data_IF_750377021017
#
_entry.id   IF_750377021017
#
_cell.length_a   1.000
_cell.length_b   1.000
_cell.length_c   1.000
_cell.angle_alpha   90.00
_cell.angle_beta   90.00
_cell.angle_gamma   90.00
#
_symmetry.space_group_name_H-M   'P 1'
#
loop_
_entity.id
_entity.type
_entity.pdbx_description
1 polymer ?
#
# COMPACT_ATOMS: atom_id res chain seq x y z
N UNK A 1 21.12 63.70 -0.19
CA UNK A 1 20.49 63.45 -1.14
C UNK A 1 19.65 62.21 -1.22
N UNK A 2 18.65 62.46 -1.72
CA UNK A 2 17.17 61.63 -1.40
C UNK A 2 16.75 60.51 -2.76
N UNK A 3 17.15 59.74 -3.06
CA UNK A 3 16.52 59.16 -4.49
C UNK A 3 15.26 58.91 -4.21
N UNK A 4 14.86 59.60 -5.26
CA UNK A 4 12.72 59.24 -4.85
C UNK A 4 12.63 57.87 -5.93
N UNK A 5 13.07 56.63 -5.82
CA UNK A 5 12.36 55.62 -6.74
C UNK A 5 11.05 55.81 -7.18
N UNK A 6 11.21 56.13 -8.61
CA UNK A 6 9.70 56.15 -9.31
C UNK A 6 9.43 55.01 -9.15
N UNK A 7 7.81 55.33 -8.69
CA UNK A 7 7.24 53.74 -8.68
C UNK A 7 6.48 53.88 -10.11
N UNK A 8 6.90 52.65 -11.03
CA UNK A 8 6.22 52.40 -12.29
C UNK A 8 4.78 51.20 -11.61
N UNK A 9 3.65 51.78 -11.56
CA UNK A 9 2.44 50.82 -11.92
C UNK A 9 2.80 49.68 -12.96
N UNK A 10 1.53 49.00 -12.61
CA UNK A 10 1.99 47.38 -13.05
C UNK A 10 0.53 47.80 -14.57
N UNK A 11 0.77 47.29 -15.78
CA UNK A 11 -0.06 47.23 -17.19
C UNK A 11 -1.12 46.58 -16.68
N UNK A 12 -2.42 46.90 -16.91
CA UNK A 12 -3.66 45.87 -16.85
C UNK A 12 -3.96 44.34 -17.71
N UNK A 13 -2.83 44.18 -18.83
CA UNK A 13 -2.46 43.22 -19.40
C UNK A 13 -1.03 42.55 -19.05
N UNK A 14 -0.43 43.37 -18.03
CA UNK A 14 0.64 42.21 -16.91
C UNK A 14 -0.25 41.67 -16.22
N UNK A 15 -1.24 42.06 -15.81
CA UNK A 15 -1.87 41.90 -14.31
C UNK A 15 -2.95 40.40 -14.97
N UNK A 16 -3.55 41.11 -15.77
CA UNK A 16 -4.45 39.56 -16.55
C UNK A 16 -3.45 38.49 -16.75
N UNK A 17 -2.24 38.49 -17.14
CA UNK A 17 -1.35 37.47 -17.72
C UNK A 17 -0.77 36.72 -16.39
N UNK A 18 -0.52 37.51 -15.46
CA UNK A 18 0.09 37.32 -14.36
C UNK A 18 -1.05 36.16 -13.69
N UNK A 19 -2.49 36.83 -13.09
CA UNK A 19 -3.23 35.93 -12.89
C UNK A 19 -4.22 34.85 -13.52
N UNK A 20 -3.51 34.90 -15.45
CA UNK A 20 -3.78 33.50 -15.85
C UNK A 20 -2.65 32.35 -15.23
N UNK A 21 -2.17 32.78 -14.90
CA UNK A 21 -0.21 31.98 -14.56
C UNK A 21 -0.81 31.34 -13.69
N UNK A 22 -1.25 32.41 -12.62
CA UNK A 22 -1.70 32.01 -10.50
C UNK A 22 -2.47 30.99 -10.99
N UNK A 23 -3.87 30.80 -12.02
CA UNK A 23 -4.65 30.36 -11.56
C UNK A 23 -3.94 28.51 -12.26
N UNK A 24 -3.15 28.70 -13.03
CA UNK A 24 -2.19 27.17 -13.67
C UNK A 24 -1.88 26.50 -12.88
N UNK A 25 -0.98 27.85 -11.69
CA UNK A 25 -0.25 27.05 -10.97
C UNK A 25 -0.93 26.52 -9.77
N UNK A 26 -2.06 27.12 -9.16
CA UNK A 26 -2.99 26.79 -8.17
C UNK A 26 -3.43 25.28 -8.53
N UNK A 27 -4.12 25.68 -9.29
CA UNK A 27 -4.41 23.85 -9.67
C UNK A 27 -3.74 22.91 -10.07
N UNK A 28 -2.59 22.84 -10.06
CA UNK A 28 -1.05 22.09 -10.39
C UNK A 28 -0.96 21.77 -8.67
N UNK A 29 -0.88 22.91 -7.63
CA UNK A 29 -0.34 22.35 -6.51
C UNK A 29 -1.50 21.92 -5.65
N UNK A 30 -2.40 22.15 -6.05
CA UNK A 30 -4.57 21.44 -5.03
C UNK A 30 -3.93 19.95 -5.64
N UNK A 31 -3.39 19.65 -6.85
CA UNK A 31 -3.47 18.53 -7.57
C UNK A 31 -2.10 17.40 -6.44
N UNK A 32 -1.06 18.23 -6.63
CA UNK A 32 -0.28 17.75 -6.04
C UNK A 32 -0.28 17.52 -4.18
N UNK A 33 -0.90 18.29 -3.61
CA UNK A 33 -1.53 18.33 -2.63
C UNK A 33 -2.46 16.63 -2.20
N UNK A 34 -3.42 16.66 -3.23
CA UNK A 34 -4.29 15.65 -3.16
C UNK A 34 -3.42 14.10 -3.12
N UNK A 35 -2.60 14.25 -4.21
CA UNK A 35 -1.43 13.04 -4.34
C UNK A 35 -0.61 12.62 -3.06
N UNK A 36 -0.43 13.91 -2.07
CA UNK A 36 0.63 13.62 -1.42
C UNK A 36 -0.32 13.25 -0.06
N UNK A 37 -1.21 13.50 -0.15
CA UNK A 37 -2.39 12.71 0.94
C UNK A 37 -2.80 11.67 0.86
N UNK A 38 -2.79 10.60 -0.34
CA UNK A 38 -3.60 9.44 -0.69
C UNK A 38 -1.65 8.62 -0.65
N UNK A 39 -0.53 9.33 -1.14
CA UNK A 39 0.92 8.80 -0.75
C UNK A 39 1.03 8.42 0.95
N UNK A 40 0.84 9.34 1.38
CA UNK A 40 0.90 9.41 2.89
C UNK A 40 -0.02 8.14 3.70
N UNK A 41 -1.21 7.85 2.96
CA UNK A 41 -2.48 7.34 3.67
C UNK A 41 -1.74 5.94 2.73
N UNK A 42 -0.85 5.33 1.82
CA UNK A 42 -0.64 4.34 1.41
C UNK A 42 0.53 4.14 2.19
N UNK A 43 1.09 4.55 2.53
CA UNK A 43 2.44 4.90 3.43
C UNK A 43 2.45 4.31 4.66
N UNK A 44 1.39 5.05 5.27
CA UNK A 44 0.68 4.39 6.72
C UNK A 44 0.24 3.18 6.78
N UNK A 45 -0.67 2.54 5.35
CA UNK A 45 -1.63 1.38 5.51
C UNK A 45 -0.42 0.45 4.95
N UNK A 46 0.35 0.87 3.87
CA UNK A 46 1.94 -0.50 3.79
C UNK A 46 2.53 -0.84 4.87
N UNK A 47 2.86 -0.11 6.02
CA UNK A 47 3.47 0.25 7.15
C UNK A 47 2.93 -1.09 8.58
N UNK A 48 1.10 -0.72 8.25
CA UNK A 48 0.60 -1.68 8.88
C UNK A 48 0.50 -2.62 8.07
N UNK A 49 0.66 -3.33 7.63
CA UNK A 49 0.35 -4.47 6.67
C UNK A 49 1.60 -5.52 6.50
N UNK A 50 2.59 -4.47 6.64
CA UNK A 50 4.28 -4.62 6.76
C UNK A 50 3.99 -5.44 8.19
N UNK A 51 3.73 -5.20 9.02
CA UNK A 51 3.73 -4.96 10.66
C UNK A 51 3.03 -6.35 10.79
N UNK A 52 1.93 -6.41 10.22
CA UNK A 52 0.73 -7.25 10.31
C UNK A 52 1.43 -8.94 9.43
N UNK A 53 2.17 -8.58 8.32
CA UNK A 53 2.72 -9.79 7.90
C UNK A 53 3.93 -10.49 8.62
N UNK A 54 4.45 -9.63 9.17
CA UNK A 54 5.96 -9.70 9.98
C UNK A 54 5.48 -10.55 10.94
N UNK A 55 4.13 -9.80 11.81
CA UNK A 55 3.61 -10.95 13.18
C UNK A 55 3.43 -12.00 12.72
N UNK A 56 2.79 -12.61 11.53
CA UNK A 56 2.53 -13.57 11.03
C UNK A 56 3.51 -14.48 10.87
N UNK A 57 4.68 -13.81 10.01
CA UNK A 57 5.48 -14.36 9.38
C UNK A 57 6.47 -14.96 10.84
N UNK A 58 6.22 -14.62 12.08
CA UNK A 58 7.13 -14.75 13.05
C UNK A 58 6.07 -15.68 14.20
N UNK A 59 4.60 -15.85 13.80
CA UNK A 59 3.84 -16.68 14.75
C UNK A 59 4.31 -18.24 13.89
N UNK A 60 4.57 -18.57 12.57
CA UNK A 60 4.45 -19.32 11.82
C UNK A 60 5.77 -20.20 12.15
N UNK A 61 6.86 -18.95 12.37
CA UNK A 61 8.24 -19.27 12.61
C UNK A 61 8.35 -20.24 14.03
N UNK A 62 7.29 -20.10 14.93
CA UNK A 62 7.02 -21.30 16.14
C UNK A 62 6.22 -22.12 15.80
N UNK A 63 5.52 -22.38 15.03
CA UNK A 63 4.45 -22.82 14.48
C UNK A 63 5.70 -24.34 14.33
N UNK A 64 5.54 -25.64 14.70
CA UNK A 64 5.84 -26.81 14.69
C UNK A 64 6.19 -26.83 12.78
N UNK A 65 7.39 -27.16 12.56
CA UNK A 65 7.18 -27.98 10.96
C UNK A 65 6.21 -28.73 9.88
N UNK A 66 5.85 -29.64 10.90
CA UNK A 66 4.56 -30.37 10.64
C UNK A 66 3.34 -30.02 10.34
N UNK A 67 3.14 -28.93 10.82
CA UNK A 67 1.93 -27.99 11.27
C UNK A 67 2.04 -27.03 9.73
N UNK A 68 2.85 -26.66 9.17
CA UNK A 68 3.48 -25.88 7.96
C UNK A 68 2.91 -26.77 6.50
N UNK A 69 1.52 -27.04 6.53
CA UNK A 69 1.32 -27.82 5.17
C UNK A 69 0.50 -27.00 4.58
N UNK A 70 -0.47 -26.01 4.89
CA UNK A 70 -1.85 -25.89 4.02
C UNK A 70 -1.30 -24.06 4.04
N UNK A 71 -1.92 -23.75 2.74
CA UNK A 71 -2.13 -22.12 2.45
C UNK A 71 -3.51 -21.31 3.39
N UNK A 72 -3.38 -20.63 4.06
CA UNK A 72 -4.38 -19.71 5.20
C UNK A 72 -4.30 -18.20 4.61
N UNK A 73 -5.87 -17.74 5.19
CA UNK A 73 -5.74 -16.56 5.04
C UNK A 73 -5.71 -15.80 6.80
N UNK A 74 -5.35 -14.32 6.79
CA UNK A 74 -5.04 -13.77 8.16
C UNK A 74 -5.73 -12.41 8.00
N UNK A 75 -5.82 -11.55 9.24
CA UNK A 75 -6.29 -10.21 8.81
C UNK A 75 -5.72 -9.47 9.57
N UNK A 76 -5.43 -7.96 9.38
CA UNK A 76 -4.41 -7.21 10.14
C UNK A 76 -5.25 -6.68 11.29
N UNK A 77 -4.43 -6.70 12.55
CA UNK A 77 -5.03 -6.10 13.49
C UNK A 77 -5.03 -4.06 13.74
N UNK A 78 -5.92 -3.72 14.24
CA UNK A 78 -6.33 -2.16 14.57
C UNK A 78 -6.96 -1.50 13.21
N UNK A 79 -6.01 -0.38 13.26
CA UNK A 79 -7.00 0.38 11.73
C UNK A 79 -7.36 -0.11 10.40
N UNK A 80 -6.88 -1.25 10.21
CA UNK A 80 -6.81 -1.61 9.17
C UNK A 80 -7.81 -3.06 9.17
N UNK A 81 -8.09 -3.84 10.33
CA UNK A 81 -9.19 -4.75 10.49
C UNK A 81 -10.32 -4.73 9.83
N UNK A 82 -10.79 -5.74 9.41
CA UNK A 82 -11.80 -5.83 8.12
C UNK A 82 -11.46 -5.13 6.80
N UNK A 83 -10.90 -4.31 6.66
CA UNK A 83 -10.69 -3.60 5.64
C UNK A 83 -8.95 -4.33 4.71
N UNK A 84 -8.81 -5.10 5.24
CA UNK A 84 -6.90 -6.17 4.68
C UNK A 84 -7.60 -7.16 5.02
N UNK A 85 -6.67 -8.27 3.77
CA UNK A 85 -6.71 -9.72 4.07
C UNK A 85 -5.26 -9.51 4.05
N UNK A 86 -4.77 -11.07 4.58
CA UNK A 86 -3.61 -11.25 4.35
C UNK A 86 -3.68 -12.82 3.76
N UNK A 87 -2.81 -13.37 2.99
CA UNK A 87 -2.33 -14.70 2.65
C UNK A 87 -1.15 -15.42 3.36
N UNK A 88 -1.18 -16.12 3.52
CA UNK A 88 0.11 -17.20 3.68
C UNK A 88 0.10 -18.58 3.01
N UNK A 89 0.90 -18.54 1.83
CA UNK A 89 1.10 -19.97 1.30
C UNK A 89 2.41 -20.19 1.25
N UNK A 90 2.57 -21.74 1.68
CA UNK A 90 3.44 -22.24 2.14
C UNK A 90 3.47 -23.58 1.01
N UNK A 91 4.62 -23.64 0.01
CA UNK A 91 5.08 -24.31 -1.30
C UNK A 91 5.52 -25.24 -0.47
N UNK A 92 5.24 -27.01 0.00
CA UNK A 92 5.76 -27.94 0.64
C UNK A 92 5.82 -28.83 -1.01
N UNK A 93 5.36 -28.57 -1.98
CA UNK A 93 5.38 -29.70 -3.24
C UNK A 93 6.86 -29.65 -3.51
N UNK A 94 7.76 -28.91 -3.20
CA UNK A 94 9.05 -29.15 -4.01
C UNK A 94 10.19 -29.80 -3.24
N UNK A 95 9.95 -29.48 -1.85
CA UNK A 95 11.06 -30.42 -1.00
C UNK A 95 10.31 -30.68 0.25
N UNK A 96 10.82 -31.27 1.11
CA UNK A 96 10.56 -32.06 2.43
C UNK A 96 11.35 -31.61 3.53
N UNK A 97 12.30 -31.08 3.34
CA UNK A 97 13.25 -30.28 4.03
C UNK A 97 13.39 -28.47 4.51
N UNK A 98 12.53 -27.81 3.60
CA UNK A 98 12.27 -26.86 3.63
C UNK A 98 11.35 -26.38 2.88
N UNK A 99 10.18 -25.68 3.40
CA UNK A 99 8.95 -25.18 2.81
C UNK A 99 9.25 -23.54 2.46
N UNK A 100 9.26 -23.01 1.37
CA UNK A 100 9.08 -21.73 0.88
C UNK A 100 7.72 -21.32 1.58
N UNK A 101 7.48 -20.01 1.93
CA UNK A 101 6.53 -19.20 2.87
C UNK A 101 6.87 -17.96 1.93
N UNK A 102 5.48 -17.66 1.26
CA UNK A 102 5.24 -16.68 1.11
C UNK A 102 3.69 -15.63 1.56
N UNK A 103 3.62 -14.43 1.87
CA UNK A 103 2.95 -14.04 3.18
C UNK A 103 3.02 -12.58 2.69
N UNK A 104 1.98 -12.41 1.79
CA UNK A 104 1.22 -10.79 1.64
C UNK A 104 0.03 -10.60 2.03
N UNK A 105 -0.07 -9.25 2.14
CA UNK A 105 -0.97 -8.33 2.44
C UNK A 105 -2.16 -7.71 1.48
N UNK A 106 -3.36 -7.85 0.92
CA UNK A 106 -4.28 -6.35 0.61
C UNK A 106 -4.76 -6.11 1.32
N UNK A 107 -4.73 -4.56 0.92
CA UNK A 107 -6.19 -3.45 2.02
C UNK A 107 -6.91 -2.66 0.85
N UNK A 108 -7.86 -2.41 1.57
CA UNK A 108 -8.95 -1.22 1.22
C UNK A 108 -8.46 0.22 1.23
N UNK A 109 -8.39 1.05 0.61
CA UNK A 109 -7.87 2.77 0.81
C UNK A 109 -9.15 3.53 1.35
N UNK A 110 -9.02 4.71 1.39
CA UNK A 110 -10.60 5.27 2.02
C UNK A 110 -11.35 5.94 0.71
N UNK A 111 -10.78 5.80 -0.39
CA UNK A 111 -11.41 6.16 -1.69
C UNK A 111 -11.80 5.04 -2.23
N UNK A 112 -12.03 3.73 -1.58
CA UNK A 112 -12.31 2.57 -2.04
C UNK A 112 -11.76 1.93 -3.25
N UNK A 113 -10.42 2.70 -3.32
CA UNK A 113 -9.01 1.67 -4.06
C UNK A 113 -8.42 0.78 -3.23
N UNK A 114 -8.44 -0.85 -3.96
CA UNK A 114 -7.73 -1.87 -3.63
C UNK A 114 -6.44 -2.03 -3.60
N UNK A 115 -5.69 -2.42 -2.83
CA UNK A 115 -4.10 -2.44 -2.94
C UNK A 115 -3.88 -3.84 -2.66
N UNK A 116 -3.07 -4.47 -4.16
CA UNK A 116 -2.62 -5.78 -4.13
C UNK A 116 -3.78 -6.50 -4.41
N UNK A 117 -3.74 -8.28 -4.63
CA UNK A 117 -4.55 -8.67 -5.27
C UNK A 117 -5.73 -9.16 -4.73
N UNK A 118 -6.59 -8.45 -4.20
CA UNK A 118 -7.63 -8.78 -3.72
C UNK A 118 -8.83 -7.76 -4.20
N UNK A 119 -10.29 -8.27 -4.20
CA UNK A 119 -11.75 -8.07 -4.39
C UNK A 119 -12.45 -7.76 -3.33
N UNK A 120 -13.01 -6.47 -3.72
CA UNK A 120 -14.57 -6.63 -2.77
C UNK A 120 -15.79 -7.06 -3.37
N UNK A 121 -16.24 -8.02 -2.14
CA UNK A 121 -17.32 -9.03 -2.50
C UNK A 121 -18.38 -8.33 -1.28
N UNK A 122 -19.07 -7.17 -1.52
CA UNK A 122 -20.27 -6.75 -0.96
C UNK A 122 -19.48 -6.44 0.54
N UNK A 123 -18.44 -5.58 0.69
CA UNK A 123 -17.93 -5.09 1.27
C UNK A 123 -16.53 -5.65 2.29
N UNK A 124 -16.66 -7.12 1.83
CA UNK A 124 -15.83 -7.61 2.62
C UNK A 124 -14.85 -8.35 1.54
N UNK A 125 -13.70 -8.32 1.84
CA UNK A 125 -12.01 -8.42 0.47
C UNK A 125 -11.90 -9.82 0.52
N UNK A 126 -11.83 -10.25 -0.95
CA UNK A 126 -11.48 -11.69 -1.09
C UNK A 126 -10.35 -12.03 -1.91
N UNK A 127 -9.72 -12.49 -1.55
CA UNK A 127 -8.16 -12.94 -2.25
C UNK A 127 -8.94 -13.29 -4.17
N UNK A 128 -8.23 -12.53 -5.08
CA UNK A 128 -8.44 -12.77 -6.10
C UNK A 128 -6.88 -12.85 -7.00
N UNK A 129 -7.07 -14.22 -7.27
CA UNK A 129 -5.94 -14.53 -8.30
C UNK A 129 -5.50 -13.98 -9.23
N UNK A 130 -5.32 -12.82 -10.17
CA UNK A 130 -5.20 -12.49 -11.27
C UNK A 130 -4.42 -13.06 -12.35
N UNK A 131 -3.21 -13.26 -11.87
CA UNK A 131 -2.03 -14.20 -12.40
C UNK A 131 -1.69 -15.73 -12.50
N UNK A 132 -3.22 -16.39 -11.67
CA UNK A 132 -3.11 -18.08 -11.68
C UNK A 132 -1.65 -18.51 -10.56
N UNK A 133 -1.15 -17.43 -10.16
CA UNK A 133 0.11 -17.93 -9.57
C UNK A 133 -0.20 -18.67 -7.84
N UNK A 134 -0.98 -18.24 -7.19
CA UNK A 134 -2.30 -18.86 -5.82
C UNK A 134 -1.43 -18.39 -5.00
N UNK A 135 -0.30 -17.01 -5.25
CA UNK A 135 0.30 -15.94 -4.12
C UNK A 135 -0.97 -14.57 -4.06
N UNK A 136 -0.57 -14.02 -2.90
CA UNK A 136 -1.23 -12.70 -2.87
C UNK A 136 0.03 -11.89 -3.38
N UNK A 137 0.02 -11.36 -4.63
CA UNK A 137 0.97 -10.02 -5.35
C UNK A 137 0.25 -8.77 -4.55
N UNK A 138 1.34 -8.12 -3.90
CA UNK A 138 1.03 -6.72 -3.42
C UNK A 138 2.24 -6.45 -2.96
N UNK A 139 2.16 -4.71 -3.15
CA UNK A 139 3.29 -4.14 -2.66
C UNK A 139 4.24 -4.97 -1.43
N UNK A 140 2.97 -4.82 -0.27
CA UNK A 140 3.36 -5.83 0.64
C UNK A 140 3.22 -7.41 0.41
N UNK A 141 4.66 -7.59 0.19
CA UNK A 141 5.08 -9.09 0.49
C UNK A 141 6.11 -10.00 0.69
N UNK A 142 6.38 -10.67 1.22
CA UNK A 142 7.77 -11.42 1.88
C UNK A 142 7.77 -13.01 1.94
N UNK A 143 8.89 -13.50 1.62
CA UNK A 143 8.98 -14.47 0.92
C UNK A 143 10.09 -15.00 2.07
N UNK A 144 9.78 -16.11 2.98
CA UNK A 144 11.11 -16.58 3.31
C UNK A 144 11.11 -18.38 3.28
N UNK A 145 12.22 -18.98 3.86
CA UNK A 145 12.04 -20.10 3.68
C UNK A 145 12.09 -21.10 5.54
N UNK A 146 11.69 -21.94 5.16
CA UNK A 146 11.41 -22.51 7.13
C UNK A 146 11.84 -23.80 6.54
N UNK A 147 13.03 -24.20 7.26
CA UNK A 147 13.53 -25.49 6.72
C UNK A 147 13.31 -26.72 8.52
N UNK A 148 13.17 -27.95 8.45
CA UNK A 148 13.18 -28.14 9.22
C UNK A 148 14.13 -28.48 10.32
N UNK A 149 13.87 -28.11 11.43
CA UNK A 149 15.07 -27.73 12.90
C UNK A 149 14.87 -29.25 13.56
#
# INVERSE_FOLDING_TARGET
MRLRLKRKGFTLLELMIASGILVIVLTGLLSAYISCLEMNETTKNSNLALGAVQEELENLRKAPFQTLNTTYTFYATGTLANLSLGRVVIDNATNTSFYRVDAGMCWKQRNSRIIGECRDNNGTLVFNDTNSNGILDSPVQLTTYMAQR
#
